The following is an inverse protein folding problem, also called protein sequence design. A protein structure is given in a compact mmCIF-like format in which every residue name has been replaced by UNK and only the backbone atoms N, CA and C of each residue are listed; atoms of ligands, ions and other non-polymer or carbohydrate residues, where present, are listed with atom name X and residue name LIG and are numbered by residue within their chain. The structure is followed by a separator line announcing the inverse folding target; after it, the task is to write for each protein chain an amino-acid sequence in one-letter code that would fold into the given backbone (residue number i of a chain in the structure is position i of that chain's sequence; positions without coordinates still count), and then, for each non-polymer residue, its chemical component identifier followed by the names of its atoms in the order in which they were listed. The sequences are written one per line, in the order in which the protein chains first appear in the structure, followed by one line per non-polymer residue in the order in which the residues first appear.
data_IF_286293528019
#
_entry.id   IF_286293528019
#
_cell.length_a   1.000
_cell.length_b   1.000
_cell.length_c   1.000
_cell.angle_alpha   90.00
_cell.angle_beta   90.00
_cell.angle_gamma   90.00
#
_symmetry.space_group_name_H-M   'P 1'
#
loop_
_entity.id
_entity.type
_entity.pdbx_description
1 polymer ?
#
# COMPACT_ATOMS: atom_id res chain seq x y z
N UNK A 1 -2.74 -27.55 -26.21
CA UNK A 1 -3.24 -26.17 -26.11
C UNK A 1 -3.03 -25.56 -24.59
N UNK A 2 -1.95 -25.07 -23.90
CA UNK A 2 -1.80 -24.65 -22.87
C UNK A 2 -2.06 -23.37 -22.01
N UNK A 3 -3.19 -23.92 -21.21
CA UNK A 3 -3.92 -22.43 -20.67
C UNK A 3 -2.34 -21.56 -20.17
N UNK A 4 -2.01 -20.60 -20.65
CA UNK A 4 -1.13 -19.40 -20.17
C UNK A 4 -1.83 -18.72 -19.31
N UNK A 5 -1.42 -18.77 -17.75
CA UNK A 5 -1.55 -18.72 -16.71
C UNK A 5 -1.89 -17.44 -15.93
N UNK A 6 -2.99 -16.72 -16.83
CA UNK A 6 -3.16 -15.33 -16.68
C UNK A 6 -2.73 -14.81 -15.24
N UNK A 7 -1.84 -13.99 -15.33
CA UNK A 7 -1.28 -13.35 -14.71
C UNK A 7 -2.14 -12.57 -13.82
N UNK A 8 -2.30 -12.33 -12.61
CA UNK A 8 -3.24 -11.74 -11.88
C UNK A 8 -4.23 -10.58 -12.03
N UNK A 9 -5.63 -10.92 -12.03
CA UNK A 9 -6.25 -10.12 -13.04
C UNK A 9 -5.67 -8.23 -12.41
N UNK A 10 -5.44 -7.81 -13.85
CA UNK A 10 -5.34 -6.69 -13.57
C UNK A 10 -6.54 -5.79 -13.46
N UNK A 11 -6.88 -4.74 -12.51
CA UNK A 11 -8.01 -4.03 -12.28
C UNK A 11 -8.10 -3.56 -13.41
N UNK A 12 -9.77 -3.05 -13.77
CA UNK A 12 -10.51 -2.34 -14.95
C UNK A 12 -9.42 -0.66 -15.40
N UNK A 13 -9.46 -0.47 -16.41
CA UNK A 13 -8.47 0.77 -16.89
C UNK A 13 -9.34 1.79 -15.67
N UNK A 14 -10.52 2.05 -15.67
CA UNK A 14 -11.51 3.07 -14.61
C UNK A 14 -10.51 2.43 -13.22
N UNK A 15 -10.92 1.64 -12.94
CA UNK A 15 -10.44 1.83 -11.32
C UNK A 15 -8.85 1.80 -11.45
N UNK A 16 -8.15 1.33 -12.27
CA UNK A 16 -6.63 2.26 -11.82
C UNK A 16 -6.67 3.07 -12.22
N UNK A 17 -7.17 4.24 -12.61
CA UNK A 17 -7.25 5.79 -12.41
C UNK A 17 -7.81 5.93 -11.66
N UNK A 18 -9.24 5.58 -11.13
CA UNK A 18 -9.16 6.18 -9.64
C UNK A 18 -8.90 5.90 -8.73
N UNK A 19 -7.89 4.89 -8.53
CA UNK A 19 -7.05 4.39 -7.58
C UNK A 19 -5.95 5.41 -7.72
N UNK A 20 -5.22 5.68 -8.79
CA UNK A 20 -4.03 6.73 -9.24
C UNK A 20 -4.62 8.33 -8.52
N UNK A 21 -5.67 8.42 -8.80
CA UNK A 21 -6.34 9.85 -8.40
C UNK A 21 -6.47 9.96 -6.66
N UNK A 22 -6.75 8.52 -6.28
CA UNK A 22 -6.94 8.61 -5.02
C UNK A 22 -5.75 8.85 -4.36
N UNK A 23 -4.65 7.99 -4.54
CA UNK A 23 -2.80 8.11 -3.95
C UNK A 23 -2.60 9.45 -4.36
N UNK A 24 -2.80 10.54 -5.64
CA UNK A 24 -2.29 11.41 -5.62
C UNK A 24 -3.20 12.24 -4.70
N UNK A 25 -4.35 12.04 -4.55
CA UNK A 25 -5.18 13.04 -3.54
C UNK A 25 -4.71 12.90 -2.07
N UNK A 26 -4.00 11.31 -1.65
CA UNK A 26 -3.95 11.43 -0.38
C UNK A 26 -2.27 11.66 -0.39
N UNK A 27 -1.07 12.10 -1.40
CA UNK A 27 -0.07 12.08 -1.19
C UNK A 27 -0.20 13.83 -1.23
N UNK A 28 -0.79 14.40 -1.87
CA UNK A 28 -1.03 16.16 -1.18
C UNK A 28 -1.49 16.24 0.07
N UNK A 29 -2.53 15.13 0.97
CA UNK A 29 -2.79 15.60 2.31
C UNK A 29 -2.12 14.99 3.19
N UNK A 30 -1.39 13.67 3.10
CA UNK A 30 -0.73 13.10 4.09
C UNK A 30 0.53 12.66 3.91
N UNK A 31 1.45 13.03 4.95
CA UNK A 31 2.89 12.90 4.95
C UNK A 31 2.96 10.95 4.68
N UNK A 32 4.26 10.82 4.04
CA UNK A 32 4.69 9.22 3.69
C UNK A 32 4.73 8.59 5.24
N UNK A 33 4.44 7.46 5.74
CA UNK A 33 4.15 6.32 6.52
C UNK A 33 3.28 6.96 7.44
N UNK A 34 2.27 7.82 6.53
CA UNK A 34 0.72 8.17 7.34
C UNK A 34 0.17 7.05 7.15
N UNK A 35 -0.98 6.25 7.60
CA UNK A 35 -2.10 5.07 7.51
C UNK A 35 -2.71 5.64 5.92
N UNK A 36 -3.04 6.98 5.92
CA UNK A 36 -4.30 7.57 4.65
C UNK A 36 -3.22 7.36 3.34
N UNK A 37 -2.27 7.63 3.17
CA UNK A 37 -1.31 7.85 2.33
C UNK A 37 -0.95 6.21 1.91
N UNK A 38 -0.87 5.11 3.07
CA UNK A 38 0.09 3.65 3.00
C UNK A 38 -1.19 3.05 2.61
N UNK A 39 -2.65 3.59 3.11
CA UNK A 39 -3.81 2.55 2.26
C UNK A 39 -4.42 3.42 0.92
N UNK A 40 -4.25 4.33 0.16
CA UNK A 40 -4.11 4.63 -0.94
C UNK A 40 -3.39 4.35 -1.73
N UNK A 41 -2.29 4.45 -1.32
CA UNK A 41 -0.84 3.76 -2.48
C UNK A 41 -1.17 1.62 -2.10
N UNK A 42 -1.62 1.19 -0.87
CA UNK A 42 -1.80 -0.13 -1.15
C UNK A 42 -2.97 -0.37 -2.22
N UNK A 43 -4.29 0.14 -2.34
CA UNK A 43 -5.15 0.22 -3.16
C UNK A 43 -4.51 0.50 -4.75
N UNK A 44 -3.91 1.54 -4.95
CA UNK A 44 -3.34 1.23 -6.06
C UNK A 44 -2.15 0.20 -6.34
N UNK A 45 -1.51 -0.30 -5.83
CA UNK A 45 -0.33 -1.33 -6.58
C UNK A 45 -1.17 -2.57 -6.45
N UNK A 46 -2.71 -2.44 -5.62
CA UNK A 46 -2.96 -3.78 -5.97
C UNK A 46 -4.13 -3.31 -7.34
N UNK A 47 -4.85 -2.90 -7.54
CA UNK A 47 -5.09 -2.22 -8.82
C UNK A 47 -4.19 -2.01 -9.67
N UNK A 48 -2.96 -2.07 -9.57
CA UNK A 48 -1.80 -2.41 -10.96
C UNK A 48 -1.58 -3.92 -10.92
N UNK A 49 -2.16 -5.20 -9.88
CA UNK A 49 -1.83 -6.21 -9.96
C UNK A 49 -0.74 -7.26 -9.34
N UNK A 50 -0.27 -6.18 -8.01
CA UNK A 50 0.62 -6.48 -7.14
C UNK A 50 -0.58 -7.12 -5.95
N UNK A 51 0.17 -8.74 -5.39
CA UNK A 51 -0.53 -8.71 -4.58
C UNK A 51 -0.29 -7.76 -3.29
N UNK A 52 -0.99 -8.31 -2.30
CA UNK A 52 -1.72 -7.56 -0.76
C UNK A 52 0.00 -7.71 -0.04
N UNK A 53 0.80 -8.38 0.10
CA UNK A 53 1.87 -8.97 0.42
C UNK A 53 2.94 -8.19 -0.30
N UNK A 54 3.06 -8.06 -1.14
CA UNK A 54 4.08 -7.20 -2.32
C UNK A 54 3.90 -5.63 -1.95
N UNK A 55 2.17 -5.27 -2.25
CA UNK A 55 2.34 -3.69 -1.57
C UNK A 55 2.30 -3.70 -0.52
N UNK A 56 2.28 -4.40 0.68
CA UNK A 56 3.08 -3.88 1.99
C UNK A 56 4.56 -3.74 2.43
N UNK A 57 4.90 -5.10 1.43
CA UNK A 57 6.65 -4.66 1.37
C UNK A 57 6.73 -3.27 0.80
N UNK A 58 6.64 -2.67 -0.43
CA UNK A 58 6.84 -1.65 -1.06
C UNK A 58 6.51 -0.36 -0.10
N UNK A 59 5.37 -0.53 0.00
CA UNK A 59 4.94 0.37 1.37
C UNK A 59 6.22 0.48 2.79
N UNK A 60 6.13 -0.60 3.36
CA UNK A 60 7.49 -0.51 4.16
C UNK A 60 8.73 -0.27 3.72
N UNK A 61 9.09 -0.55 2.32
CA UNK A 61 10.63 0.48 2.38
C UNK A 61 10.58 1.80 2.04
N UNK A 62 9.41 1.90 1.20
CA UNK A 62 8.85 3.60 1.27
C UNK A 62 9.15 4.36 2.65
N UNK A 63 8.40 3.81 3.38
CA UNK A 63 8.48 4.18 5.01
C UNK A 63 9.71 3.98 5.51
N UNK A 64 10.67 3.10 5.39
CA UNK A 64 11.78 3.03 6.02
C UNK A 64 12.78 3.71 5.59
N UNK A 65 12.91 4.20 4.26
CA UNK A 65 13.43 4.89 3.22
C UNK A 65 13.22 6.69 3.90
N UNK A 66 12.33 6.79 4.42
CA UNK A 66 12.03 8.14 5.00
C UNK A 66 12.00 8.43 6.35
N UNK A 67 11.61 7.57 7.46
CA UNK A 67 12.06 7.25 8.82
C UNK A 67 12.52 6.94 9.21
N UNK A 68 13.00 5.65 8.34
CA UNK A 68 13.97 4.69 9.35
C UNK A 68 13.30 3.54 9.81
N UNK A 69 14.30 2.48 9.75
CA UNK A 69 13.71 1.30 10.50
C UNK A 69 13.30 1.08 11.59
N UNK A 70 13.61 1.88 13.03
CA UNK A 70 13.57 2.05 14.22
C UNK A 70 12.08 2.14 14.46
N UNK A 71 11.89 4.24 13.66
CA UNK A 71 10.33 4.47 14.09
C UNK A 71 9.31 3.67 13.19
N UNK A 72 9.70 3.31 12.24
CA UNK A 72 8.81 2.10 11.51
C UNK A 72 8.55 0.91 12.16
N UNK A 73 9.43 0.70 12.98
CA UNK A 73 8.91 -0.65 14.14
C UNK A 73 8.02 0.14 15.11
N UNK A 74 8.33 0.92 15.54
CA UNK A 74 7.54 1.78 17.12
C UNK A 74 6.14 1.77 16.25
N UNK A 75 6.00 2.14 15.15
CA UNK A 75 4.77 2.68 15.22
C UNK A 75 3.41 1.30 14.42
N UNK A 76 4.63 0.37 14.16
CA UNK A 76 4.06 -1.17 13.63
C UNK A 76 4.08 -1.54 15.15
N UNK A 77 4.55 -1.89 16.20
CA UNK A 77 4.52 -2.18 17.38
C UNK A 77 3.25 -1.62 17.93
N UNK A 78 2.74 -0.21 18.14
CA UNK A 78 1.91 0.74 18.69
C UNK A 78 0.41 0.13 17.68
N UNK A 79 0.58 -0.20 16.54
CA UNK A 79 -0.42 -0.84 15.78
C UNK A 79 -1.05 -1.92 16.34
N UNK A 80 0.16 -2.98 16.47
CA UNK A 80 -0.32 -4.10 17.12
C UNK A 80 -0.83 -4.06 18.69
N UNK A 81 -0.34 -3.49 19.33
CA UNK A 81 -0.89 -3.19 20.88
C UNK A 81 -2.56 -2.12 20.61
N UNK A 82 -2.53 -1.75 19.60
CA UNK A 82 -3.76 -1.20 19.39
C UNK A 82 -4.82 -2.32 19.05
N UNK A 83 -4.17 -3.19 18.48
CA UNK A 83 -5.09 -3.87 17.77
C UNK A 83 -5.51 -4.81 18.68
N UNK A 84 -4.76 -5.35 19.82
CA UNK A 84 -5.00 -6.08 20.74
C UNK A 84 -5.95 -5.72 21.92
N UNK A 85 -5.74 -4.40 21.98
CA UNK A 85 -7.21 -3.20 23.01
C UNK A 85 -8.33 -3.55 22.17
N UNK A 86 -8.82 -3.69 21.29
CA UNK A 86 -10.00 -3.82 20.68
C UNK A 86 -10.45 -5.12 20.19
#
# INVERSE_FOLDING_TARGET
MAKRTKGGTKASLAARRAARKAYEAAKKKYKPGEGGRSRALKKYLMAQGYSEERAGAIIGTIGRKKYGAKKMARWAAQGRKRKKKK
#
